data_IF_424837403885
#
_entry.id   IF_424837403885
#
_cell.length_a   1.000
_cell.length_b   1.000
_cell.length_c   1.000
_cell.angle_alpha   90.00
_cell.angle_beta   90.00
_cell.angle_gamma   90.00
#
_symmetry.space_group_name_H-M   'P 1'
#
loop_
_entity.id
_entity.type
_entity.pdbx_description
1 polymer ?
#
# COMPACT_ATOMS: atom_id res chain seq x y z
N UNK A 1 18.95 23.71 4.57
CA UNK A 1 19.20 22.58 5.50
C UNK A 1 18.88 22.83 6.72
N UNK A 2 18.59 24.22 7.46
CA UNK A 2 18.58 24.56 8.75
C UNK A 2 17.10 24.28 8.86
N UNK A 3 15.80 23.98 7.87
CA UNK A 3 14.55 24.02 8.11
C UNK A 3 14.78 22.22 8.37
N UNK A 4 15.50 21.25 7.90
CA UNK A 4 15.26 19.93 7.82
C UNK A 4 15.70 19.79 9.38
N UNK A 5 16.52 20.10 10.32
CA UNK A 5 16.70 20.28 11.10
C UNK A 5 15.64 20.17 12.17
N UNK A 6 14.65 20.84 11.57
CA UNK A 6 13.84 21.30 12.78
C UNK A 6 12.09 20.51 13.00
N UNK A 7 11.94 19.53 11.38
CA UNK A 7 11.13 18.78 11.19
C UNK A 7 11.79 17.47 11.81
N UNK A 8 10.64 16.77 12.44
CA UNK A 8 10.66 15.38 12.93
C UNK A 8 9.74 14.80 12.15
N UNK A 9 10.22 13.82 11.58
CA UNK A 9 9.19 12.51 10.62
C UNK A 9 9.43 11.13 11.57
N UNK A 10 8.09 10.67 12.51
CA UNK A 10 7.82 9.79 13.24
C UNK A 10 7.28 8.25 12.83
N UNK A 11 7.30 7.41 12.23
CA UNK A 11 6.24 6.50 12.01
C UNK A 11 5.59 6.15 13.32
N UNK A 12 4.60 6.19 14.01
CA UNK A 12 3.44 5.94 14.67
C UNK A 12 3.35 4.20 14.76
N UNK A 13 3.03 4.43 13.44
CA UNK A 13 2.14 2.72 13.30
C UNK A 13 2.58 2.23 11.87
N UNK A 14 1.97 1.29 11.28
CA UNK A 14 2.15 0.62 10.12
C UNK A 14 1.60 1.72 8.82
N UNK A 15 0.74 2.49 8.80
CA UNK A 15 0.22 3.93 8.07
C UNK A 15 -0.09 5.08 8.79
N UNK A 16 0.43 4.97 9.53
CA UNK A 16 0.36 6.32 10.37
C UNK A 16 1.59 6.77 10.97
N UNK A 17 2.20 8.47 10.41
CA UNK A 17 3.13 9.07 10.85
C UNK A 17 2.54 10.40 11.41
N UNK A 18 3.73 10.80 12.04
CA UNK A 18 3.16 12.21 13.18
C UNK A 18 4.27 13.03 12.19
N UNK A 19 4.08 14.29 11.91
CA UNK A 19 4.65 15.36 11.46
C UNK A 19 5.12 16.85 13.40
N UNK A 20 6.09 16.72 12.74
CA UNK A 20 6.41 17.66 14.38
C UNK A 20 7.23 18.82 13.92
N UNK A 21 7.11 19.92 13.90
CA UNK A 21 7.94 20.97 13.52
C UNK A 21 8.27 22.18 14.82
N UNK A 22 9.58 22.32 14.93
CA UNK A 22 9.91 22.88 16.08
C UNK A 22 10.20 24.87 15.51
N UNK A 23 9.40 25.59 16.03
CA UNK A 23 9.55 27.09 15.83
C UNK A 23 10.25 27.61 17.37
N UNK A 24 10.32 29.06 17.14
CA UNK A 24 10.56 29.71 17.83
C UNK A 24 9.13 30.68 18.46
N UNK A 25 7.99 30.45 17.71
CA UNK A 25 6.65 30.68 18.23
C UNK A 25 5.69 29.63 18.38
N UNK A 26 4.64 29.76 19.31
CA UNK A 26 4.04 28.49 19.16
C UNK A 26 2.92 28.17 17.87
N UNK A 27 2.50 30.01 17.76
CA UNK A 27 1.73 30.10 16.22
C UNK A 27 2.40 30.01 14.88
N UNK A 28 3.94 29.83 15.01
CA UNK A 28 4.48 29.34 13.81
C UNK A 28 4.85 27.94 13.34
N UNK A 29 4.81 27.65 15.27
CA UNK A 29 5.22 26.21 15.06
C UNK A 29 3.90 25.15 14.63
N UNK A 30 2.75 25.83 15.06
CA UNK A 30 1.36 25.37 14.49
C UNK A 30 0.98 25.79 12.97
N UNK A 31 1.69 26.72 12.35
CA UNK A 31 0.69 27.40 11.37
C UNK A 31 1.95 26.29 9.83
N UNK A 32 3.10 26.50 10.54
CA UNK A 32 4.49 25.42 9.86
C UNK A 32 3.96 24.00 9.87
N UNK A 33 3.57 23.49 10.84
CA UNK A 33 3.07 21.83 10.75
C UNK A 33 1.74 21.62 10.19
N UNK A 34 0.92 22.97 10.03
CA UNK A 34 -0.42 22.48 9.57
C UNK A 34 -0.30 22.62 7.59
N UNK A 35 0.77 23.53 7.39
CA UNK A 35 1.16 23.56 5.74
C UNK A 35 1.72 22.49 5.36
N UNK A 36 2.41 22.26 6.21
CA UNK A 36 3.57 20.84 5.72
C UNK A 36 2.64 19.43 5.51
N UNK A 37 1.48 19.11 6.48
CA UNK A 37 0.60 18.08 6.27
C UNK A 37 -0.53 18.91 4.90
N UNK A 38 -0.91 19.53 4.97
CA UNK A 38 -1.60 20.30 3.96
C UNK A 38 -0.75 20.18 2.31
N UNK A 39 0.40 20.28 2.37
CA UNK A 39 1.35 20.31 1.33
C UNK A 39 1.46 18.55 0.65
N UNK A 40 1.95 17.76 1.92
CA UNK A 40 2.41 16.29 1.88
C UNK A 40 1.31 15.67 1.25
N UNK A 41 -0.08 16.17 1.51
CA UNK A 41 -1.49 15.53 1.29
C UNK A 41 -1.62 15.98 -0.47
N UNK A 42 -1.33 17.02 -0.83
CA UNK A 42 -1.20 17.84 -1.67
C UNK A 42 -0.33 17.42 -3.06
N UNK A 43 0.72 17.10 -2.31
CA UNK A 43 2.08 16.18 -3.23
C UNK A 43 1.81 14.88 -3.47
N UNK A 44 1.04 13.99 -2.45
CA UNK A 44 0.53 13.00 -2.94
C UNK A 44 -0.95 12.87 -4.19
N UNK A 45 -1.58 13.51 -3.62
CA UNK A 45 -2.75 13.48 -4.98
C UNK A 45 -2.44 13.61 -5.72
N UNK A 46 -1.35 15.04 -6.52
CA UNK A 46 -0.56 14.80 -7.18
C UNK A 46 0.34 14.18 -8.08
N UNK A 47 1.05 13.44 -7.12
CA UNK A 47 1.88 12.27 -7.74
C UNK A 47 1.10 10.82 -8.17
N UNK A 48 -0.15 10.78 -7.45
CA UNK A 48 -1.03 9.47 -8.02
C UNK A 48 -1.95 10.20 -8.64
N UNK A 49 -2.15 11.47 -9.22
CA UNK A 49 -2.93 11.95 -10.57
C UNK A 49 -2.39 11.57 -11.77
N UNK A 50 -0.53 12.09 -11.20
CA UNK A 50 0.17 11.24 -12.47
C UNK A 50 0.52 10.21 -12.97
N UNK A 51 0.27 9.16 -11.65
CA UNK A 51 0.80 7.83 -11.75
C UNK A 51 -0.41 7.38 -12.51
N UNK A 52 -1.83 7.79 -12.57
CA UNK A 52 -2.74 7.52 -12.80
C UNK A 52 -2.89 7.73 -14.26
N UNK A 53 -2.27 8.75 -14.14
CA UNK A 53 -2.38 9.46 -16.00
C UNK A 53 -1.30 8.67 -16.76
N UNK A 54 -0.36 8.17 -16.40
CA UNK A 54 0.91 7.18 -16.46
C UNK A 54 0.26 5.70 -17.26
N UNK A 55 -0.40 5.16 -16.26
CA UNK A 55 -1.07 4.02 -16.02
C UNK A 55 -2.11 3.64 -16.94
N UNK A 56 -2.96 5.11 -17.84
CA UNK A 56 -3.88 5.05 -18.43
C UNK A 56 -3.34 5.27 -19.80
N UNK A 57 -2.10 5.88 -19.95
CA UNK A 57 -1.46 6.05 -21.24
C UNK A 57 -0.67 4.69 -21.64
N UNK A 58 -0.37 3.88 -20.71
CA UNK A 58 0.32 2.13 -21.19
C UNK A 58 -0.66 1.43 -21.64
N UNK A 59 -2.00 1.93 -20.96
CA UNK A 59 -3.32 0.84 -21.22
C UNK A 59 -3.68 1.12 -22.57
N UNK A 60 -3.59 2.23 -22.77
CA UNK A 60 -4.29 2.45 -24.34
C UNK A 60 -3.09 2.29 -25.20
N UNK A 61 -1.84 2.60 -25.42
CA UNK A 61 -0.39 2.37 -25.89
C UNK A 61 -0.91 0.24 -26.28
N UNK A 62 -1.02 -0.11 -25.23
CA UNK A 62 -1.04 -1.48 -24.86
C UNK A 62 -1.81 -2.01 -26.29
N UNK A 63 -3.40 -1.22 -25.81
CA UNK A 63 -4.50 -2.01 -26.55
C UNK A 63 -4.21 -1.59 -27.87
N UNK A 64 -3.93 -0.42 -28.55
CA UNK A 64 -3.26 -0.17 -29.73
C UNK A 64 -2.20 -1.02 -29.86
N UNK A 65 -1.47 -1.65 -29.63
CA UNK A 65 -0.44 -2.92 -30.17
C UNK A 65 -1.52 -3.99 -30.21
N UNK A 66 -1.98 -4.39 -28.96
CA UNK A 66 -2.48 -5.46 -29.09
C UNK A 66 -3.87 -5.68 -30.42
N UNK A 67 -4.45 -4.44 -30.58
CA UNK A 67 -5.23 -4.45 -32.19
C UNK A 67 -5.12 -4.45 -33.24
N UNK A 68 -3.73 -4.11 -32.91
CA UNK A 68 -3.03 -4.43 -34.87
C UNK A 68 -2.39 -5.60 -34.60
N UNK A 69 -1.95 -6.18 -33.50
CA UNK A 69 -1.48 -7.43 -33.50
C UNK A 69 -2.58 -8.39 -33.73
N UNK A 70 -3.74 -8.30 -33.60
CA UNK A 70 -4.62 -9.08 -33.97
C UNK A 70 -5.01 -8.63 -35.01
N UNK A 71 -5.46 -7.78 -35.32
CA UNK A 71 -5.79 -7.30 -36.86
C UNK A 71 -4.48 -8.14 -37.93
N UNK A 72 -2.93 -8.31 -37.57
CA UNK A 72 -2.72 -9.30 -38.15
C UNK A 72 -2.70 -10.54 -38.18
N UNK A 73 -2.71 -11.23 -37.50
CA UNK A 73 -3.75 -12.35 -36.92
C UNK A 73 -5.23 -12.76 -37.82
N UNK A 74 -5.69 -11.65 -37.52
CA UNK A 74 -7.08 -12.51 -38.57
C UNK A 74 -6.52 -12.02 -40.03
N UNK A 75 -5.26 -11.04 -40.30
CA UNK A 75 -5.64 -11.11 -41.66
C UNK A 75 -5.09 -12.44 -42.33
N UNK A 76 -4.06 -12.74 -41.61
CA UNK A 76 -3.44 -13.99 -41.81
C UNK A 76 -4.20 -15.12 -41.81
N UNK A 77 -5.38 -15.30 -40.84
CA UNK A 77 -6.19 -16.03 -40.47
C UNK A 77 -7.39 -16.36 -41.92
N UNK A 78 -7.68 -14.87 -42.36
CA UNK A 78 -7.63 -14.73 -43.81
C UNK A 78 -7.69 -15.03 -45.39
N UNK A 79 -6.07 -15.12 -45.65
CA UNK A 79 -5.27 -15.42 -45.97
C UNK A 79 -5.22 -16.71 -45.70
N UNK A 80 -4.82 -17.81 -44.95
CA UNK A 80 -5.30 -18.51 -44.98
C UNK A 80 -6.36 -19.40 -45.32
N UNK A 81 -7.21 -18.74 -45.01
CA UNK A 81 -9.00 -19.69 -45.51
C UNK A 81 -9.35 -18.98 -46.88
N UNK A 82 -8.18 -18.35 -47.67
CA UNK A 82 -8.46 -18.32 -49.09
C UNK A 82 -8.01 -19.02 -49.59
N UNK A 83 -6.42 -19.56 -49.24
CA UNK A 83 -5.58 -20.26 -49.77
C UNK A 83 -6.02 -21.60 -49.78
N UNK A 84 -6.69 -22.19 -48.61
CA UNK A 84 -7.64 -23.36 -48.29
C UNK A 84 -9.17 -23.26 -48.27
N UNK A 85 -10.32 -22.96 -48.92
CA UNK A 85 -11.11 -22.51 -48.72
C UNK A 85 -11.92 -23.84 -48.32
N UNK A 86 -11.46 -24.95 -48.09
CA UNK A 86 -11.91 -26.47 -47.24
C UNK A 86 -12.30 -26.58 -45.97
N UNK A 87 -11.33 -25.22 -45.05
CA UNK A 87 -11.72 -24.94 -44.09
C UNK A 87 -12.30 -23.31 -43.46
N UNK A 88 -12.96 -22.92 -44.35
CA UNK A 88 -13.77 -22.02 -44.51
C UNK A 88 -14.92 -22.21 -43.73
N UNK A 89 -15.48 -23.09 -44.45
CA UNK A 89 -16.77 -23.92 -44.10
C UNK A 89 -16.61 -25.12 -42.93
N UNK A 90 -17.12 -24.96 -41.63
CA UNK A 90 -16.59 -25.92 -40.43
C UNK A 90 -16.83 -27.52 -41.13
N UNK A 91 -16.76 -27.75 -42.07
CA UNK A 91 -16.47 -28.76 -42.33
C UNK A 91 -15.07 -29.34 -42.31
N UNK A 92 -14.71 -30.57 -40.79
CA UNK A 92 -14.21 -31.09 -40.42
C UNK A 92 -13.95 -31.75 -41.18
N UNK A 93 -12.35 -32.04 -42.18
CA UNK A 93 -12.22 -33.09 -42.89
C UNK A 93 -12.26 -34.38 -42.79
N UNK A 94 -12.45 -34.62 -41.21
CA UNK A 94 -12.77 -36.28 -40.81
C UNK A 94 -14.45 -36.58 -40.64
N UNK A 95 -15.32 -37.13 -41.30
CA UNK A 95 -16.53 -36.66 -41.36
C UNK A 95 -17.44 -37.57 -40.20
N UNK A 96 -17.65 -36.34 -38.82
CA UNK A 96 -18.07 -36.80 -38.01
C UNK A 96 -19.27 -35.54 -37.72
N UNK A 97 -20.46 -35.57 -37.04
CA UNK A 97 -21.52 -34.74 -37.36
C UNK A 97 -21.11 -33.63 -36.58
N UNK A 98 -21.06 -32.22 -36.76
CA UNK A 98 -20.79 -30.96 -35.77
C UNK A 98 -22.22 -30.83 -35.46
N UNK A 99 -22.96 -31.52 -34.55
CA UNK A 99 -24.26 -31.76 -34.11
C UNK A 99 -23.92 -31.47 -32.59
N UNK A 100 -22.94 -30.78 -31.82
CA UNK A 100 -23.64 -30.96 -30.54
C UNK A 100 -24.39 -28.74 -31.03
N UNK A 101 -25.03 -28.84 -31.12
CA UNK A 101 -26.13 -27.45 -30.80
C UNK A 101 -25.60 -26.90 -29.83
N UNK A 102 -24.01 -26.46 -29.68
CA UNK A 102 -24.03 -24.59 -28.97
C UNK A 102 -25.02 -23.46 -29.50
N UNK A 103 -26.33 -23.25 -28.93
CA UNK A 103 -27.12 -22.59 -29.58
C UNK A 103 -26.44 -21.53 -28.61
N UNK A 104 -26.06 -20.72 -29.23
CA UNK A 104 -25.72 -19.21 -29.27
C UNK A 104 -26.75 -18.46 -28.56
N UNK A 105 -26.56 -17.75 -27.36
CA UNK A 105 -27.47 -17.08 -26.94
C UNK A 105 -27.36 -15.67 -27.47
N UNK A 106 -28.48 -15.13 -28.01
CA UNK A 106 -28.34 -13.86 -28.35
C UNK A 106 -27.61 -12.82 -26.88
N UNK A 107 -26.79 -11.86 -27.55
CA UNK A 107 -26.11 -11.09 -26.57
C UNK A 107 -26.90 -10.19 -26.11
N UNK A 108 -27.96 -10.46 -24.80
CA UNK A 108 -28.47 -9.71 -24.20
C UNK A 108 -27.48 -9.08 -23.45
N UNK A 109 -27.62 -7.52 -22.73
CA UNK A 109 -26.63 -7.07 -21.53
C UNK A 109 -26.80 -7.67 -20.52
N UNK A 110 -26.40 -8.78 -19.80
CA UNK A 110 -26.58 -8.84 -18.63
C UNK A 110 -25.92 -8.51 -17.29
N UNK A 111 -25.70 -8.11 -16.95
CA UNK A 111 -24.84 -7.16 -15.62
C UNK A 111 -24.99 -8.40 -14.66
N UNK A 112 -23.34 -9.27 -14.36
CA UNK A 112 -23.26 -10.29 -13.44
C UNK A 112 -23.91 -9.32 -12.33
N UNK A 113 -25.10 -9.85 -11.62
CA UNK A 113 -25.73 -10.00 -10.11
C UNK A 113 -24.57 -11.02 -9.55
N UNK A 114 -24.07 -10.87 -8.46
CA UNK A 114 -23.22 -11.86 -7.78
C UNK A 114 -23.91 -12.73 -6.69
N UNK A 115 -24.11 -13.87 -7.40
CA UNK A 115 -24.91 -14.92 -6.77
C UNK A 115 -23.57 -15.34 -5.16
N UNK A 116 -23.97 -14.93 -4.00
CA UNK A 116 -23.70 -15.73 -2.94
C UNK A 116 -23.96 -17.06 -3.04
N UNK A 117 -23.25 -18.20 -2.88
CA UNK A 117 -23.25 -19.67 -2.90
C UNK A 117 -22.88 -19.67 -1.53
N UNK A 118 -23.12 -19.88 -0.55
CA UNK A 118 -22.72 -20.03 0.86
C UNK A 118 -22.73 -21.15 0.84
N UNK A 119 -21.83 -22.28 0.64
CA UNK A 119 -21.27 -23.76 0.37
C UNK A 119 -20.30 -23.77 0.96
N UNK A 120 -20.49 -23.68 2.62
CA UNK A 120 -18.97 -24.15 3.28
C UNK A 120 -18.66 -25.90 3.19
N UNK A 121 -17.27 -25.73 3.28
CA UNK A 121 -16.63 -26.74 3.57
C UNK A 121 -16.48 -27.39 4.44
N UNK A 122 -16.39 -28.44 4.94
CA UNK A 122 -15.28 -28.75 6.49
C UNK A 122 -14.21 -28.88 6.11
N UNK A 123 -13.55 -28.65 7.09
CA UNK A 123 -11.81 -28.48 7.50
C UNK A 123 -11.51 -29.58 7.49
N UNK A 124 -10.48 -29.48 6.64
CA UNK A 124 -8.73 -30.07 7.36
C UNK A 124 -7.68 -29.66 6.48
N UNK A 125 -7.16 -28.31 6.51
CA UNK A 125 -5.30 -28.42 6.54
C UNK A 125 -4.70 -27.49 7.61
N UNK A 126 -3.35 -27.72 7.72
CA UNK A 126 -2.80 -27.31 8.67
C UNK A 126 -2.62 -25.87 8.95
N UNK A 127 -2.29 -25.37 9.83
CA UNK A 127 -2.48 -23.88 9.92
C UNK A 127 -1.70 -23.09 9.37
N UNK A 128 -1.87 -22.24 8.44
CA UNK A 128 -0.74 -21.16 7.87
C UNK A 128 -0.09 -19.93 8.85
N UNK A 129 0.68 -19.90 9.11
CA UNK A 129 1.28 -19.09 10.37
C UNK A 129 0.69 -17.67 10.68
N UNK A 130 0.49 -17.26 11.49
CA UNK A 130 -0.36 -15.96 11.51
C UNK A 130 0.48 -14.52 10.98
N UNK A 131 -0.66 -14.23 9.94
CA UNK A 131 0.09 -12.86 9.45
C UNK A 131 -0.73 -11.85 10.63
N UNK A 132 -0.63 -10.69 11.31
CA UNK A 132 -1.41 -10.08 12.15
C UNK A 132 -2.03 -9.92 11.38
N UNK A 133 -3.64 -9.56 11.67
CA UNK A 133 -4.44 -9.38 10.92
C UNK A 133 -4.63 -7.61 11.48
N UNK A 134 -5.03 -7.00 10.92
CA UNK A 134 -5.41 -5.96 10.94
C UNK A 134 -6.61 -5.81 11.62
N UNK A 135 -7.10 -5.20 12.76
CA UNK A 135 -8.36 -5.36 13.22
C UNK A 135 -9.52 -5.04 12.15
N UNK A 136 -10.82 -6.47 12.44
CA UNK A 136 -11.14 -5.93 10.87
C UNK A 136 -12.65 -5.34 11.81
N UNK A 137 -13.06 -4.15 11.06
CA UNK A 137 -14.24 -3.78 11.30
C UNK A 137 -15.56 -4.61 11.86
N UNK A 138 -16.28 -4.17 12.65
CA UNK A 138 -17.43 -5.15 13.49
C UNK A 138 -18.14 -5.47 12.58
N UNK A 139 -18.36 -6.91 12.38
CA UNK A 139 -19.20 -7.55 11.08
C UNK A 139 -20.77 -6.92 11.76
N UNK A 140 -21.08 -6.44 12.83
CA UNK A 140 -22.21 -5.59 12.90
C UNK A 140 -22.66 -4.52 12.01
N UNK A 141 -21.30 -3.93 12.53
CA UNK A 141 -21.04 -2.36 11.56
C UNK A 141 -21.14 -2.45 10.25
N UNK A 142 -20.52 -3.31 9.66
CA UNK A 142 -20.60 -3.53 8.13
C UNK A 142 -21.87 -4.00 7.86
N UNK A 143 -22.54 -4.88 8.40
CA UNK A 143 -23.96 -5.28 8.34
C UNK A 143 -25.04 -4.23 8.25
N UNK A 144 -24.87 -3.05 8.85
CA UNK A 144 -25.48 -1.97 8.87
C UNK A 144 -25.76 -1.10 8.20
N UNK A 145 -24.60 -0.97 7.44
CA UNK A 145 -24.26 -0.04 6.36
C UNK A 145 -24.41 -0.69 4.98
N UNK A 146 -24.55 -2.26 5.06
CA UNK A 146 -24.96 -2.93 3.68
C UNK A 146 -26.59 -2.57 3.72
N UNK A 147 -27.10 -2.80 5.22
CA UNK A 147 -28.79 -2.33 5.14
C UNK A 147 -28.74 -1.34 4.68
N UNK A 148 -28.14 0.00 5.24
CA UNK A 148 -28.82 1.68 4.48
C UNK A 148 -28.24 1.57 3.35
N UNK A 149 -27.14 0.77 2.56
CA UNK A 149 -27.07 1.11 0.85
C UNK A 149 -28.23 0.47 0.34
N UNK A 150 -28.74 -0.65 1.10
CA UNK A 150 -29.92 -1.40 0.12
C UNK A 150 -30.83 -0.81 0.45
N UNK A 151 -31.42 0.17 1.50
CA UNK A 151 -32.54 1.51 1.50
C UNK A 151 -32.61 2.16 1.07
N UNK A 152 -31.25 3.00 0.48
CA UNK A 152 -30.80 4.01 -0.18
C UNK A 152 -31.17 3.41 -1.79
N UNK A 153 -30.63 2.33 -1.87
CA UNK A 153 -31.03 1.85 -3.69
C UNK A 153 -32.35 1.55 -3.84
N UNK A 154 -33.41 1.27 -3.02
CA UNK A 154 -34.93 1.01 -3.44
C UNK A 154 -35.63 2.54 -2.94
N UNK A 155 -35.26 3.59 -2.24
CA UNK A 155 -35.16 5.19 -2.50
C UNK A 155 -35.63 5.63 -3.49
N UNK A 156 -34.09 5.51 -4.01
CA UNK A 156 -34.04 6.30 -5.40
C UNK A 156 -34.64 5.24 -6.51
N UNK A 157 -34.76 4.28 -6.50
CA UNK A 157 -35.69 3.27 -7.56
C UNK A 157 -36.73 3.45 -7.36
N UNK A 158 -37.79 3.96 -6.17
CA UNK A 158 -38.84 4.57 -5.96
C UNK A 158 -39.36 5.91 -6.50
N UNK A 159 -38.21 6.94 -6.30
CA UNK A 159 -38.24 8.20 -7.17
C UNK A 159 -38.12 8.15 -8.49
N UNK A 160 -36.99 7.30 -8.57
CA UNK A 160 -37.06 7.27 -10.61
C UNK A 160 -39.08 6.58 -11.24
N UNK A 161 -39.30 5.73 -10.73
CA UNK A 161 -40.28 5.81 -10.91
C UNK A 161 -41.17 6.58 -10.90
N UNK A 162 -41.40 7.35 -9.59
CA UNK A 162 -42.10 8.79 -9.78
C UNK A 162 -41.75 9.67 -10.22
N UNK A 163 -40.60 9.95 -10.70
CA UNK A 163 -40.46 10.66 -11.89
C UNK A 163 -40.72 10.52 -13.39
N UNK A 164 -40.93 8.89 -13.64
CA UNK A 164 -41.31 8.48 -15.08
C UNK A 164 -42.94 8.87 -14.85
N UNK A 165 -43.21 8.67 -13.97
CA UNK A 165 -44.80 9.16 -14.00
C UNK A 165 -45.54 9.83 -14.22
N UNK A 166 -45.20 10.95 -13.00
CA UNK A 166 -45.50 12.36 -12.14
C UNK A 166 -44.69 13.24 -12.82
N UNK A 167 -45.34 14.68 -12.70
CA UNK A 167 -44.35 15.66 -13.20
C UNK A 167 -44.19 16.22 -11.93
N UNK A 168 -43.43 17.54 -11.69
CA UNK A 168 -43.04 17.76 -10.41
C UNK A 168 -43.65 18.14 -9.11
N UNK A 169 -44.59 18.71 -9.29
CA UNK A 169 -45.99 19.01 -8.37
C UNK A 169 -46.41 17.87 -7.88
N UNK A 170 -46.23 16.68 -7.61
CA UNK A 170 -47.26 15.68 -6.93
C UNK A 170 -46.88 15.47 -5.83
N UNK A 171 -47.48 15.36 -5.03
CA UNK A 171 -46.91 15.22 -3.23
C UNK A 171 -46.44 14.23 -3.26
N UNK A 172 -46.49 13.16 -3.61
CA UNK A 172 -45.64 11.86 -3.51
C UNK A 172 -44.23 12.21 -3.72
N UNK A 173 -44.10 13.02 -4.71
CA UNK A 173 -42.23 13.06 -5.26
C UNK A 173 -41.90 13.99 -4.16
N UNK A 174 -42.48 14.82 -3.44
CA UNK A 174 -42.08 15.70 -1.57
C UNK A 174 -41.84 13.97 -0.87
N UNK A 175 -42.15 13.29 -0.82
CA UNK A 175 -42.15 12.43 0.02
C UNK A 175 -40.86 11.52 0.30
N UNK A 176 -40.93 10.99 -1.62
CA UNK A 176 -39.91 10.29 -2.56
C UNK A 176 -38.86 10.80 -2.21
N UNK A 177 -38.66 12.32 -2.16
CA UNK A 177 -37.08 13.07 -2.03
C UNK A 177 -37.13 12.88 -0.50
N UNK A 178 -37.79 13.04 0.38
CA UNK A 178 -37.32 13.03 1.58
C UNK A 178 -37.21 11.72 1.77
N UNK A 179 -37.34 10.55 1.41
CA UNK A 179 -37.48 9.24 1.61
C UNK A 179 -35.74 8.80 1.12
N UNK A 180 -35.49 9.77 0.14
CA UNK A 180 -34.29 9.05 -0.39
C UNK A 180 -32.77 9.92 0.11
N UNK A 181 -33.37 11.31 1.03
CA UNK A 181 -32.43 12.20 2.16
C UNK A 181 -32.18 11.56 3.07
N UNK A 182 -33.45 10.90 3.78
CA UNK A 182 -33.20 10.10 5.36
C UNK A 182 -32.43 8.71 4.80
N UNK A 183 -32.45 7.86 3.74
CA UNK A 183 -31.79 7.12 3.23
C UNK A 183 -30.20 7.16 3.19
N UNK A 184 -29.82 8.78 2.86
CA UNK A 184 -28.54 9.21 2.35
C UNK A 184 -27.77 9.27 3.85
N UNK A 185 -28.81 10.07 4.77
CA UNK A 185 -28.27 10.28 6.41
C UNK A 185 -28.22 8.95 6.95
N UNK A 186 -28.82 8.03 6.71
CA UNK A 186 -28.47 6.50 7.35
C UNK A 186 -27.08 5.98 6.77
N UNK A 187 -26.89 6.02 5.55
CA UNK A 187 -25.75 5.78 5.05
C UNK A 187 -25.00 6.76 5.71
N UNK A 188 -24.71 7.71 5.77
CA UNK A 188 -23.97 8.76 6.36
C UNK A 188 -23.10 8.31 7.85
N UNK A 189 -24.58 7.96 8.38
CA UNK A 189 -24.39 7.67 9.92
C UNK A 189 -23.50 6.23 10.23
N UNK A 190 -24.19 5.30 9.60
CA UNK A 190 -23.50 4.29 9.12
C UNK A 190 -21.93 3.83 8.96
N UNK A 191 -21.51 4.79 8.09
CA UNK A 191 -20.12 5.36 7.54
C UNK A 191 -19.62 5.96 8.78
N UNK A 192 -20.11 7.17 9.25
CA UNK A 192 -19.16 7.62 10.76
C UNK A 192 -19.45 6.90 11.90
N UNK A 193 -20.38 5.75 12.24
CA UNK A 193 -19.87 5.11 13.05
C UNK A 193 -18.79 3.87 12.82
N UNK A 194 -18.14 3.72 11.29
CA UNK A 194 -16.99 2.35 10.99
C UNK A 194 -16.20 3.15 11.45
N UNK A 195 -15.88 4.39 11.02
CA UNK A 195 -15.58 5.50 10.93
C UNK A 195 -14.64 6.21 12.41
N UNK A 196 -15.50 5.84 13.18
CA UNK A 196 -15.61 5.89 14.92
C UNK A 196 -14.77 4.88 15.67
N UNK A 197 -14.96 3.73 15.22
CA UNK A 197 -14.55 2.62 15.94
C UNK A 197 -13.24 2.25 15.01
N UNK A 198 -12.76 2.21 13.90
CA UNK A 198 -11.87 2.97 13.35
C UNK A 198 -10.42 3.74 14.10
N UNK A 199 -10.99 4.96 14.78
CA UNK A 199 -10.43 5.64 15.56
C UNK A 199 -10.08 4.96 16.78
N UNK A 200 -11.37 4.36 17.43
CA UNK A 200 -11.23 3.88 19.27
C UNK A 200 -9.77 2.81 18.94
N UNK A 201 -10.32 1.91 18.12
CA UNK A 201 -9.26 0.88 17.75
C UNK A 201 -7.98 1.22 17.66
N UNK A 202 -7.46 2.32 16.67
CA UNK A 202 -5.64 2.93 16.47
C UNK A 202 -5.67 3.74 18.31
N UNK A 203 -6.30 3.86 18.56
CA UNK A 203 -6.00 5.00 20.25
C UNK A 203 -5.78 3.31 21.32
N UNK A 204 -6.59 2.55 21.08
CA UNK A 204 -6.48 1.22 22.14
C UNK A 204 -5.03 0.72 22.29
N UNK A 205 -3.72 0.78 20.37
CA UNK A 205 -3.00 0.14 20.82
C UNK A 205 -2.03 1.00 20.75
N UNK A 206 -2.14 2.29 21.64
CA UNK A 206 -0.94 2.91 21.66
C UNK A 206 -0.33 2.82 23.37
N UNK A 207 -1.74 1.97 24.01
CA UNK A 207 -0.95 2.12 25.90
C UNK A 207 -0.38 0.82 26.10
N UNK A 208 -0.23 -0.26 24.90
CA UNK A 208 0.50 -1.76 25.19
C UNK A 208 2.26 -1.59 24.97
N UNK A 209 2.93 -1.21 26.24
CA UNK A 209 4.14 -1.50 26.31
C UNK A 209 4.61 -2.36 25.50
N UNK A 210 6.37 -2.10 24.19
CA UNK A 210 6.24 -3.54 23.05
C UNK A 210 7.02 -4.22 24.02
N UNK A 211 6.76 -5.68 23.44
CA UNK A 211 7.32 -6.65 23.97
C UNK A 211 8.95 -6.70 23.79
N UNK A 212 10.17 -7.66 24.06
CA UNK A 212 11.26 -6.91 23.45
C UNK A 212 11.25 -7.97 21.91
N UNK A 213 11.67 -6.85 20.66
CA UNK A 213 12.09 -7.49 20.03
C UNK A 213 13.46 -8.08 19.79
N UNK A 214 13.62 -8.94 19.67
CA UNK A 214 14.66 -10.17 19.29
C UNK A 214 15.02 -9.70 17.62
N UNK A 215 15.57 -9.15 17.09
CA UNK A 215 16.00 -8.60 16.04
C UNK A 215 17.00 -9.70 15.79
N UNK A 216 16.56 -10.80 15.17
CA UNK A 216 17.63 -11.51 14.00
C UNK A 216 17.53 -11.27 12.81
N UNK A 217 18.24 -10.82 12.32
CA UNK A 217 18.63 -10.57 11.00
C UNK A 217 18.75 -11.64 10.52
N UNK A 218 17.69 -12.11 9.55
CA UNK A 218 17.66 -13.02 8.70
C UNK A 218 17.30 -12.79 6.94
N UNK A 219 18.06 -12.56 6.12
CA UNK A 219 17.96 -11.96 5.14
C UNK A 219 17.44 -13.31 4.49
N UNK A 220 16.28 -12.80 3.16
CA UNK A 220 15.56 -13.63 2.63
C UNK A 220 16.15 -14.52 1.48
N UNK A 221 16.63 -15.42 2.21
CA UNK A 221 17.24 -16.71 1.33
C UNK A 221 16.29 -17.44 0.27
N UNK A 222 15.27 -16.96 -0.89
CA UNK A 222 14.94 -17.28 -1.87
C UNK A 222 15.39 -18.87 -2.08
N UNK A 223 14.64 -19.98 -1.89
CA UNK A 223 14.74 -21.28 -2.14
C UNK A 223 13.96 -21.31 -3.61
N UNK A 224 14.94 -20.98 -4.70
CA UNK A 224 14.13 -20.62 -6.13
C UNK A 224 14.14 -22.27 -6.62
N UNK A 225 12.73 -22.79 -6.64
CA UNK A 225 12.71 -24.44 -7.28
C UNK A 225 13.97 -24.11 -8.51
N UNK A 226 15.05 -24.35 -8.64
CA UNK A 226 15.83 -24.84 -9.40
C UNK A 226 14.81 -26.49 -9.38
N UNK A 227 14.33 -26.55 -10.81
CA UNK A 227 13.96 -27.17 -11.40
C UNK A 227 15.40 -27.77 -12.63
N UNK A 228 16.33 -28.31 -12.10
CA UNK A 228 17.45 -29.18 -12.56
C UNK A 228 16.17 -30.16 -13.96
N UNK A 229 16.02 -30.16 -15.01
CA UNK A 229 15.74 -31.10 -15.96
C UNK A 229 16.48 -32.63 -15.35
N UNK A 230 16.21 -33.43 -15.00
CA UNK A 230 16.30 -34.68 -14.32
C UNK A 230 16.75 -35.16 -16.26
N UNK A 231 17.53 -35.76 -16.85
CA UNK A 231 17.19 -36.45 -18.18
C UNK A 231 16.82 -37.92 -17.12
N UNK A 232 15.20 -37.99 -18.25
CA UNK A 232 14.40 -38.98 -17.88
C UNK A 232 15.23 -40.11 -19.08
N UNK A 233 16.09 -40.86 -18.47
CA UNK A 233 17.16 -42.10 -19.38
C UNK A 233 15.49 -42.62 -20.12
N UNK A 234 15.21 -42.58 -20.67
CA UNK A 234 14.42 -43.48 -22.09
C UNK A 234 15.68 -44.57 -22.59
N UNK A 235 14.54 -45.77 -21.99
CA UNK A 235 15.64 -46.66 -22.22
C UNK A 235 15.52 -47.02 -23.98
N UNK A 236 16.25 -47.34 -24.71
CA UNK A 236 15.87 -47.93 -26.07
C UNK A 236 15.82 -48.51 -26.59
N UNK A 237 14.05 -48.20 -26.68
CA UNK A 237 13.14 -49.03 -27.19
C UNK A 237 13.73 -49.57 -28.64
N UNK A 238 14.05 -50.55 -29.09
CA UNK A 238 14.90 -51.09 -30.64
C UNK A 238 13.89 -50.01 -31.64
N UNK A 239 15.08 -49.55 -32.46
CA UNK A 239 14.63 -49.29 -33.54
C UNK A 239 14.38 -50.43 -34.56
N UNK A 240 12.59 -50.30 -35.30
CA UNK A 240 12.50 -50.89 -36.21
C UNK A 240 13.19 -50.37 -37.69
N UNK A 241 14.26 -51.27 -37.69
CA UNK A 241 14.94 -51.16 -39.11
C UNK A 241 14.04 -50.25 -40.05
N UNK A 242 14.34 -49.43 -41.48
CA UNK A 242 13.73 -49.15 -41.83
C UNK A 242 13.18 -50.13 -43.04
N UNK A 243 11.86 -50.62 -42.52
CA UNK A 243 11.02 -51.11 -44.03
C UNK A 243 10.78 -49.83 -44.69
N UNK A 244 11.32 -49.87 -46.08
CA UNK A 244 11.39 -49.15 -47.60
C UNK A 244 9.64 -49.68 -47.86
N UNK A 245 8.29 -49.09 -47.14
CA UNK A 245 7.29 -49.03 -47.52
C UNK A 245 6.94 -47.67 -48.13
N UNK A 246 7.34 -47.70 -49.35
CA UNK A 246 6.92 -46.56 -50.52
C UNK A 246 5.20 -46.49 -49.83
N UNK A 247 4.86 -45.45 -49.58
CA UNK A 247 3.54 -44.71 -49.98
C UNK A 247 3.52 -43.47 -50.00
N UNK A 248 3.80 -42.89 -51.52
CA UNK A 248 3.48 -41.44 -51.55
C UNK A 248 1.96 -41.47 -51.13
N UNK A 249 1.52 -40.63 -50.10
CA UNK A 249 0.37 -40.48 -49.26
C UNK A 249 -0.24 -39.17 -49.33
N UNK A 250 -0.89 -38.77 -50.02
CA UNK A 250 -1.28 -37.20 -49.71
C UNK A 250 -1.98 -36.77 -48.64
N UNK A 251 -1.76 -37.48 -47.46
CA UNK A 251 -2.29 -37.32 -46.00
C UNK A 251 -1.48 -36.70 -45.46
N UNK A 252 -0.08 -36.45 -45.57
CA UNK A 252 1.09 -35.97 -44.18
C UNK A 252 1.33 -34.15 -44.66
N UNK A 253 1.12 -33.49 -45.99
CA UNK A 253 0.47 -32.69 -46.24
C UNK A 253 -0.49 -31.81 -45.06
N UNK A 254 -2.08 -32.23 -45.86
CA UNK A 254 -3.32 -32.24 -45.16
C UNK A 254 -3.34 -32.02 -43.48
N UNK A 255 -2.96 -33.33 -43.18
CA UNK A 255 -2.15 -32.85 -41.68
C UNK A 255 -1.64 -31.56 -40.60
N UNK A 256 -0.38 -31.22 -41.80
CA UNK A 256 0.11 -29.94 -41.25
C UNK A 256 -0.40 -28.76 -41.48
N UNK A 257 -1.35 -28.83 -42.66
CA UNK A 257 -2.17 -27.64 -42.92
C UNK A 257 -3.12 -27.36 -41.69
N UNK A 258 -3.73 -28.50 -41.65
CA UNK A 258 -4.90 -28.52 -40.32
C UNK A 258 -4.18 -28.14 -38.96
N UNK A 259 -2.72 -28.79 -38.67
CA UNK A 259 -2.05 -27.91 -37.40
C UNK A 259 -2.01 -26.21 -37.37
N UNK A 260 -1.52 -25.89 -38.82
CA UNK A 260 -1.21 -24.78 -38.82
C UNK A 260 -2.73 -23.74 -39.11
N UNK A 261 -3.37 -24.33 -38.92
CA UNK A 261 -5.39 -23.42 -39.01
C UNK A 261 -5.46 -24.23 -37.52
N UNK A 262 -5.38 -24.76 -36.72
CA UNK A 262 -5.58 -25.25 -35.49
C UNK A 262 -4.61 -23.69 -34.34
N UNK A 263 -3.23 -23.98 -34.93
CA UNK A 263 -2.47 -22.76 -34.03
C UNK A 263 -2.92 -21.48 -34.73
N UNK A 264 -2.94 -20.79 -35.98
CA UNK A 264 -3.30 -19.86 -36.30
C UNK A 264 -4.93 -19.27 -35.52
N UNK A 265 -5.49 -20.13 -35.35
CA UNK A 265 -7.18 -19.93 -34.85
C UNK A 265 -6.97 -19.50 -33.09
N UNK A 266 -5.85 -20.34 -32.58
CA UNK A 266 -5.66 -20.42 -31.49
C UNK A 266 -4.97 -18.83 -31.25
N UNK A 267 -4.22 -18.75 -31.55
CA UNK A 267 -3.41 -17.55 -32.11
C UNK A 267 -4.27 -16.19 -31.85
N UNK A 268 -5.30 -16.14 -32.59
CA UNK A 268 -6.34 -15.01 -32.86
C UNK A 268 -7.34 -14.95 -31.54
N UNK A 269 -7.75 -16.16 -30.98
CA UNK A 269 -8.81 -16.26 -29.98
C UNK A 269 -7.67 -15.50 -28.86
N UNK A 270 -6.69 -16.07 -28.68
CA UNK A 270 -5.49 -15.64 -27.72
C UNK A 270 -5.18 -13.89 -27.23
N UNK A 271 -5.31 -13.63 -29.04
CA UNK A 271 -4.83 -12.17 -29.32
C UNK A 271 -6.58 -11.60 -29.03
N UNK A 272 -7.42 -11.79 -29.20
CA UNK A 272 -9.04 -11.33 -28.70
C UNK A 272 -9.55 -11.48 -27.22
N UNK A 273 -8.84 -12.45 -26.78
CA UNK A 273 -9.32 -12.40 -24.99
C UNK A 273 -8.03 -11.23 -24.77
N UNK A 274 -6.70 -11.15 -24.50
CA UNK A 274 -5.85 -10.52 -24.79
C UNK A 274 -6.54 -8.89 -24.68
N UNK A 275 -6.91 -8.47 -26.08
CA UNK A 275 -8.00 -7.57 -26.30
C UNK A 275 -9.31 -7.25 -24.93
N UNK A 276 -9.84 -7.93 -25.03
CA UNK A 276 -11.09 -7.95 -23.81
C UNK A 276 -10.36 -7.38 -22.57
N UNK A 277 -9.14 -8.15 -22.23
CA UNK A 277 -8.96 -7.96 -21.14
C UNK A 277 -8.75 -6.93 -20.75
N UNK A 278 -7.85 -6.06 -21.66
CA UNK A 278 -7.49 -4.73 -21.30
C UNK A 278 -8.27 -3.57 -21.72
N UNK A 279 -8.96 -4.13 -22.41
CA UNK A 279 -10.44 -3.00 -22.30
C UNK A 279 -11.14 -2.79 -21.14
N UNK A 280 -11.48 -3.62 -20.49
CA UNK A 280 -12.36 -3.68 -18.78
C UNK A 280 -10.93 -3.46 -18.01
N UNK A 281 -9.82 -3.10 -17.94
CA UNK A 281 -9.08 -3.16 -17.66
C UNK A 281 -9.15 -1.00 -17.45
N UNK A 282 -8.91 -1.16 -18.76
CA UNK A 282 -8.75 0.17 -19.08
C UNK A 282 -10.19 1.11 -18.87
N UNK A 283 -11.45 0.32 -19.11
CA UNK A 283 -12.99 0.82 -18.88
C UNK A 283 -12.83 1.07 -16.80
N UNK A 284 -12.16 0.39 -16.31
CA UNK A 284 -12.15 0.30 -14.73
C UNK A 284 -11.07 1.50 -14.40
N UNK A 285 -10.48 1.45 -14.97
CA UNK A 285 -8.83 2.98 -14.86
C UNK A 285 -9.61 4.36 -15.40
N UNK A 286 -10.53 4.24 -16.27
CA UNK A 286 -11.17 5.42 -16.71
C UNK A 286 -12.53 5.84 -15.99
N UNK A 287 -12.57 4.70 -15.06
CA UNK A 287 -14.06 5.04 -14.27
C UNK A 287 -13.25 5.63 -13.04
N UNK A 288 -12.37 4.80 -12.41
CA UNK A 288 -11.70 5.23 -11.29
C UNK A 288 -10.44 6.60 -10.99
N UNK A 289 -10.46 6.91 -12.31
CA UNK A 289 -9.84 8.02 -12.19
C UNK A 289 -10.94 9.02 -12.65
N UNK A 290 -11.78 9.01 -13.13
CA UNK A 290 -13.33 9.57 -12.60
C UNK A 290 -13.83 10.09 -11.17
N UNK A 291 -13.32 8.87 -10.68
CA UNK A 291 -14.21 8.86 -9.35
C UNK A 291 -12.71 10.00 -8.55
N UNK A 292 -11.89 9.68 -8.99
CA UNK A 292 -11.17 10.40 -8.37
C UNK A 292 -11.27 11.97 -8.75
N UNK A 293 -11.36 12.30 -8.96
CA UNK A 293 -11.84 13.83 -9.75
C UNK A 293 -13.08 14.48 -8.93
N UNK A 294 -13.74 13.14 -8.43
CA UNK A 294 -15.10 13.38 -7.81
C UNK A 294 -14.96 13.53 -6.11
N UNK A 295 -13.34 13.74 -6.21
CA UNK A 295 -13.07 13.52 -4.75
C UNK A 295 -12.97 12.56 -3.30
N UNK A 296 -13.43 11.73 -4.24
CA UNK A 296 -13.90 10.55 -3.13
C UNK A 296 -12.92 9.45 -2.53
N UNK A 297 -11.99 9.93 -2.98
CA UNK A 297 -10.80 8.31 -2.53
C UNK A 297 -9.28 8.96 -1.85
N UNK A 298 -9.56 9.82 -1.03
CA UNK A 298 -8.16 10.59 -0.92
C UNK A 298 -8.02 9.19 0.47
N UNK A 299 -6.68 8.74 0.05
CA UNK A 299 -6.39 7.41 1.23
C UNK A 299 -5.28 8.23 2.31
N UNK A 300 -4.72 9.92 1.84
CA UNK A 300 -4.15 10.27 2.89
C UNK A 300 -5.28 11.35 3.45
N UNK A 301 -5.53 11.14 4.68
CA UNK A 301 -6.13 12.21 5.71
C UNK A 301 -5.39 12.45 7.11
N UNK A 302 -6.10 13.93 6.75
CA UNK A 302 -5.53 14.37 7.84
C UNK A 302 -6.07 13.72 9.63
N UNK A 303 -5.67 12.42 10.16
CA UNK A 303 -5.84 12.31 11.53
C UNK A 303 -6.21 13.15 12.41
N UNK A 304 -4.97 13.94 12.58
CA UNK A 304 -4.87 15.20 13.64
C UNK A 304 -4.91 16.11 13.19
N UNK A 305 -5.42 17.85 13.25
CA UNK A 305 -4.83 18.61 12.89
C UNK A 305 -3.98 19.55 13.62
N UNK A 306 -3.23 20.23 13.18
CA UNK A 306 -1.96 20.75 13.98
C UNK A 306 -2.56 21.75 15.40
N UNK A 307 -1.92 21.51 16.24
CA UNK A 307 -2.66 21.89 17.72
C UNK A 307 -1.65 23.38 18.14
N UNK A 308 -1.85 24.12 18.69
CA UNK A 308 -1.25 25.03 19.41
C UNK A 308 -0.17 24.31 20.74
N UNK A 309 1.07 24.63 20.68
CA UNK A 309 1.86 23.93 22.15
C UNK A 309 1.87 24.40 22.99
N UNK A 310 1.49 24.52 23.94
CA UNK A 310 1.14 25.21 25.57
C UNK A 310 2.49 24.63 26.09
N UNK A 311 3.63 23.81 26.03
CA UNK A 311 4.27 24.05 26.71
C UNK A 311 5.52 23.94 25.80
N UNK A 312 6.59 24.94 26.11
CA UNK A 312 8.13 25.00 25.41
C UNK A 312 9.15 23.74 25.64
N UNK A 313 9.18 23.08 24.54
CA UNK A 313 10.27 22.07 24.30
C UNK A 313 11.81 22.46 24.70
N UNK A 314 11.91 21.93 26.48
CA UNK A 314 13.45 22.85 26.64
C UNK A 314 14.63 21.62 25.96
N UNK A 315 15.51 22.72 25.07
CA UNK A 315 16.34 22.02 24.54
C UNK A 315 17.30 21.29 25.50
N UNK A 316 17.79 20.39 25.40
CA UNK A 316 18.82 19.69 26.46
C UNK A 316 19.98 20.62 26.79
N UNK A 317 20.33 21.25 25.71
CA UNK A 317 21.17 22.41 25.76
C UNK A 317 21.55 23.98 26.52
N UNK A 318 19.91 23.51 27.08
CA UNK A 318 19.88 24.90 28.10
C UNK A 318 20.36 24.28 29.30
N UNK A 319 19.82 23.06 30.27
CA UNK A 319 20.83 22.90 31.27
C UNK A 319 22.25 22.64 31.39
N UNK A 320 22.89 22.49 30.23
CA UNK A 320 24.48 22.47 30.05
C UNK A 320 24.19 23.80 30.31
N UNK A 321 24.16 24.78 29.61
CA UNK A 321 24.39 26.25 29.98
C UNK A 321 24.04 26.85 31.30
N UNK A 322 23.51 26.17 32.19
CA UNK A 322 22.90 26.41 33.23
C UNK A 322 23.83 25.66 34.44
N UNK A 323 24.25 24.38 33.92
CA UNK A 323 24.78 23.82 35.05
C UNK A 323 26.02 23.94 34.94
N UNK A 324 26.54 24.04 33.66
CA UNK A 324 28.49 24.30 33.75
C UNK A 324 28.72 25.38 34.50
N UNK A 325 28.19 26.61 34.20
CA UNK A 325 28.89 27.59 35.65
C UNK A 325 28.14 27.56 36.66
N UNK A 326 27.69 26.64 37.07
CA UNK A 326 26.73 26.26 38.58
C UNK A 326 27.92 25.54 38.86
N UNK A 327 28.81 24.36 38.44
CA UNK A 327 29.73 23.51 38.76
C UNK A 327 31.23 24.39 38.69
N UNK A 328 30.86 25.24 37.80
CA UNK A 328 32.28 25.78 38.16
C UNK A 328 32.36 26.76 39.50
N UNK A 329 31.20 27.32 39.86
CA UNK A 329 31.40 28.14 41.00
C UNK A 329 31.45 27.31 42.18
N UNK A 330 30.62 26.45 42.13
CA UNK A 330 31.14 25.28 42.67
C UNK A 330 32.03 24.90 43.27
N UNK A 331 32.92 24.28 42.46
CA UNK A 331 33.99 23.86 42.66
C UNK A 331 35.08 24.92 43.04
N UNK A 332 34.80 25.98 42.53
CA UNK A 332 35.89 27.18 43.23
C UNK A 332 35.58 27.58 44.75
N UNK A 333 34.21 27.55 45.01
CA UNK A 333 33.73 27.98 46.44
C UNK A 333 34.33 26.40 47.62
N UNK A 334 34.69 25.08 46.75
CA UNK A 334 34.96 24.20 47.74
C UNK A 334 36.65 24.04 47.72
N UNK A 335 37.62 25.13 46.71
CA UNK A 335 38.58 24.83 46.71
C UNK A 335 39.36 25.90 48.02
N UNK A 336 37.90 27.52 47.81
CA UNK A 336 38.62 28.08 48.65
C UNK A 336 38.08 28.01 49.76
N UNK A 337 36.66 27.28 49.92
CA UNK A 337 36.32 27.19 51.81
C UNK A 337 37.76 25.66 52.21
N UNK A 338 38.39 25.02 51.65
CA UNK A 338 39.17 24.29 51.90
C UNK A 338 40.58 24.86 52.03
N UNK A 339 40.87 25.88 51.24
CA UNK A 339 42.19 26.76 51.78
C UNK A 339 41.66 27.49 52.65
N UNK A 340 40.72 28.02 52.91
CA UNK A 340 40.35 28.79 54.09
C UNK A 340 40.60 28.26 55.59
N UNK A 341 39.74 26.42 55.53
CA UNK A 341 40.09 25.58 56.77
C UNK A 341 41.17 24.99 56.87
N UNK A 342 42.10 25.33 56.25
CA UNK A 342 43.69 24.19 55.77
C UNK A 342 44.48 25.44 56.90
N UNK A 343 44.74 25.03 58.21
CA UNK A 343 45.11 25.67 59.30
C UNK A 343 47.23 25.10 58.83
N UNK A 344 47.90 24.78 57.78
CA UNK A 344 48.61 24.44 57.84
C UNK A 344 49.55 25.53 57.49
N UNK A 345 50.67 26.27 57.93
CA UNK A 345 51.94 26.85 57.76
C UNK A 345 52.64 26.93 56.84
N UNK A 346 52.58 27.10 55.62
CA UNK A 346 53.05 26.66 54.33
C UNK A 346 54.80 27.50 53.97
N UNK A 347 54.53 28.46 54.52
CA UNK A 347 55.59 29.45 54.13
C UNK A 347 56.23 30.38 55.68
N UNK A 348 57.48 30.80 55.12
CA UNK A 348 58.53 30.85 55.89
C UNK A 348 58.21 32.22 56.73
N UNK A 349 57.50 33.37 56.09
CA UNK A 349 56.65 34.57 56.50
C UNK A 349 55.40 34.37 57.32
N UNK A 350 54.68 33.32 57.04
CA UNK A 350 53.54 32.67 58.19
C UNK A 350 54.16 32.99 59.43
N UNK A 351 55.20 32.35 60.07
CA UNK A 351 56.28 32.21 61.39
C UNK A 351 56.33 33.84 61.41
N UNK A 352 56.25 34.49 60.98
CA UNK A 352 56.70 35.95 61.48
C UNK A 352 55.14 36.58 61.88
N UNK A 353 54.39 36.47 61.15
CA UNK A 353 53.10 36.94 61.88
C UNK A 353 52.47 36.74 62.71
N UNK A 354 52.47 35.16 63.08
CA UNK A 354 52.53 34.30 64.38
C UNK A 354 53.31 34.23 65.53
N UNK A 355 54.23 35.40 65.15
CA UNK A 355 55.48 36.00 66.91
C UNK A 355 56.05 35.17 67.07
N UNK A 356 56.41 34.10 66.27
CA UNK A 356 57.61 32.94 66.89
C UNK A 356 58.98 33.39 65.92
N UNK A 357 60.14 33.11 66.65
CA UNK A 357 61.18 33.68 66.83
C UNK A 357 61.72 32.91 65.18
N UNK A 358 62.54 33.67 64.44
CA UNK A 358 63.53 33.56 63.04
C UNK A 358 63.62 32.37 63.01
N UNK A 359 63.27 31.88 61.55
CA UNK A 359 63.31 30.47 60.93
C UNK A 359 64.83 30.11 61.13
N UNK A 360 65.41 29.12 62.06
CA UNK A 360 66.67 28.57 62.45
C UNK A 360 67.16 27.66 61.62
N UNK A 361 66.50 26.87 60.99
CA UNK A 361 67.04 25.98 59.39
C UNK A 361 66.27 25.29 59.54
N UNK A 362 66.25 25.30 57.74
CA UNK A 362 64.89 24.58 56.69
C UNK A 362 65.56 22.93 56.31
N UNK A 363 65.19 22.27 56.62
CA UNK A 363 65.40 20.78 56.64
C UNK A 363 65.26 20.59 55.12
N UNK A 364 65.82 20.26 54.25
CA UNK A 364 65.63 19.63 53.03
C UNK A 364 64.95 18.59 52.59
N UNK A 365 63.68 18.49 51.99
CA UNK A 365 62.71 17.20 51.45
C UNK A 365 63.97 16.52 51.16
N UNK A 366 63.94 15.17 52.03
CA UNK A 366 64.52 13.99 51.51
C UNK A 366 64.24 13.52 50.38
N UNK A 367 65.17 13.40 49.17
CA UNK A 367 64.63 12.93 48.56
C UNK A 367 64.37 11.28 48.13
N UNK A 368 62.72 10.78 48.16
CA UNK A 368 62.28 9.77 48.38
C UNK A 368 62.33 9.49 46.98
N UNK A 369 63.13 8.66 46.51
CA UNK A 369 63.42 7.57 45.01
C UNK A 369 61.97 7.32 45.13
N UNK A 370 61.20 7.51 44.31
CA UNK A 370 60.05 6.75 43.66
C UNK A 370 60.20 5.19 43.10
N UNK A 371 59.63 4.61 44.16
CA UNK A 371 59.19 2.95 43.64
C UNK A 371 57.82 2.81 42.98
#
# INVERSE_FOLDING_TARGET
DEVQRTVKFEAVGKSTFRIAYFGESPEEARDVTKWLAEALVEEELGRRREQAVQAMQFLQEEQKRVSEELAQKEERLGEFIAEHPQFATGVQADGRPASAKTQLPAPSPRVPRPRVVRSAPPSSTPAPRATPKAPAPDPKLMAERDAAIAELAQASRKLAELQSKYTDNYPGMDAAKAAVAQAEARVKAANAALEKQARDDIYATIDEPPPPTTSATAAPKTPAPRARPQPVAVAPKPTPEPEPSGEDTPTGELGAIETEWMQLKRSVDEAREQQGRLAVELFRAEVSSRSQTAGHEARVVILDEAYLPANPQRSRLFFVKIGAPLALILALALVLGRALLDDKIYDGDDLQSLGLDPLLSVIPPTHRRNA
#
